data_IF_950045379000
#
_entry.id   IF_950045379000
#
_cell.length_a   1.000
_cell.length_b   1.000
_cell.length_c   1.000
_cell.angle_alpha   90.00
_cell.angle_beta   90.00
_cell.angle_gamma   90.00
#
_symmetry.space_group_name_H-M   'P 1'
#
loop_
_entity.id
_entity.type
_entity.pdbx_description
1 polymer ?
#
# COMPACT_ATOMS: atom_id res chain seq x y z
N UNK A 1 -12.55 14.62 -1.35
CA UNK A 1 -12.81 13.74 -2.38
C UNK A 1 -11.24 12.78 -2.07
N UNK A 2 -11.37 11.76 -2.43
CA UNK A 2 -10.64 10.51 -1.99
C UNK A 2 -9.29 10.36 -3.47
N UNK A 3 -8.20 10.30 -2.93
CA UNK A 3 -7.24 9.92 -3.91
C UNK A 3 -6.76 8.42 -3.88
N UNK A 4 -6.66 8.05 -5.14
CA UNK A 4 -5.93 6.31 -5.29
C UNK A 4 -4.52 6.30 -5.62
N UNK A 5 -3.74 5.93 -4.90
CA UNK A 5 -1.72 5.78 -5.36
C UNK A 5 -1.86 4.58 -5.85
N UNK A 6 -1.34 4.39 -6.73
CA UNK A 6 -0.79 3.15 -7.25
C UNK A 6 1.01 2.95 -6.96
N UNK A 7 1.54 1.73 -5.95
CA UNK A 7 2.47 1.26 -5.51
C UNK A 7 3.49 0.42 -6.38
N UNK A 8 4.27 0.64 -7.20
CA UNK A 8 4.76 -0.53 -7.71
C UNK A 8 6.27 -0.81 -7.23
N UNK A 9 6.87 -1.95 -7.83
CA UNK A 9 8.43 -2.15 -7.43
C UNK A 9 8.69 -2.48 -6.07
N UNK A 10 7.72 -2.98 -5.18
CA UNK A 10 7.53 -3.48 -4.01
C UNK A 10 8.70 -4.37 -3.14
N UNK A 11 9.01 -4.10 -2.64
CA UNK A 11 10.19 -5.32 -1.43
C UNK A 11 9.42 -6.60 -1.23
N UNK A 12 9.77 -7.89 -0.98
CA UNK A 12 8.79 -8.82 -0.60
C UNK A 12 8.65 -8.53 0.82
N UNK A 13 9.34 -8.12 1.37
CA UNK A 13 9.19 -7.33 2.71
C UNK A 13 8.37 -6.67 3.06
N UNK A 14 8.10 -5.33 2.07
CA UNK A 14 6.99 -4.77 2.36
C UNK A 14 5.54 -5.33 3.55
N UNK A 15 5.51 -4.21 4.05
CA UNK A 15 4.10 -4.85 4.67
C UNK A 15 3.12 -3.37 4.52
N UNK A 16 1.64 -3.69 5.48
CA UNK A 16 0.60 -2.49 5.48
C UNK A 16 0.90 -1.73 6.44
N UNK A 17 1.97 -1.82 7.44
CA UNK A 17 2.24 -1.46 8.43
C UNK A 17 3.27 -0.13 7.83
N UNK A 18 4.54 -0.66 6.94
CA UNK A 18 5.47 -0.22 6.55
C UNK A 18 4.76 0.97 5.67
N UNK A 19 3.77 0.74 5.00
CA UNK A 19 3.31 1.47 4.08
C UNK A 19 2.71 2.71 4.39
N UNK A 20 1.93 2.91 5.67
CA UNK A 20 1.09 3.30 6.42
C UNK A 20 2.23 4.56 6.95
N UNK A 21 3.22 3.94 7.55
CA UNK A 21 4.26 4.68 7.75
C UNK A 21 5.04 5.64 7.31
N UNK A 22 4.89 5.07 5.98
CA UNK A 22 6.37 5.68 4.83
C UNK A 22 5.00 6.89 3.78
N UNK A 23 3.55 7.07 4.06
CA UNK A 23 2.92 7.90 3.52
C UNK A 23 1.69 8.24 4.07
N UNK A 24 1.72 8.41 5.60
CA UNK A 24 1.01 8.98 6.51
C UNK A 24 1.05 10.38 6.37
N UNK A 25 2.44 10.69 6.48
CA UNK A 25 2.85 12.09 6.09
C UNK A 25 2.23 12.81 5.24
N UNK A 26 2.28 12.28 3.90
CA UNK A 26 1.50 12.99 2.99
C UNK A 26 0.05 12.91 2.71
N UNK A 27 -0.58 12.72 3.88
CA UNK A 27 -1.93 12.98 4.08
C UNK A 27 -3.05 11.84 4.44
N UNK A 28 -4.22 12.16 5.17
CA UNK A 28 -4.78 10.96 5.93
C UNK A 28 -5.18 9.76 4.92
N UNK A 29 -4.52 8.40 5.33
CA UNK A 29 -4.82 7.36 5.17
C UNK A 29 -5.70 6.46 5.14
N UNK A 30 -6.86 6.41 4.52
CA UNK A 30 -7.92 5.38 4.67
C UNK A 30 -8.09 4.58 4.51
N UNK A 31 -7.47 4.09 3.18
CA UNK A 31 -7.63 2.85 3.12
C UNK A 31 -6.32 2.46 2.11
N UNK A 32 -6.20 0.79 2.73
CA UNK A 32 -4.28 0.52 2.25
C UNK A 32 -4.51 -1.28 1.62
N UNK A 33 -4.19 -1.24 0.42
CA UNK A 33 -4.42 -2.49 0.05
C UNK A 33 -2.96 -3.30 -0.65
N UNK A 34 -2.38 -4.34 -0.25
CA UNK A 34 -0.88 -4.89 -1.11
C UNK A 34 -1.84 -5.93 -1.63
N UNK A 35 -1.13 -5.94 -2.50
CA UNK A 35 -1.82 -7.35 -3.30
C UNK A 35 -0.76 -8.58 -3.02
N UNK A 36 -1.14 -9.72 -2.78
CA UNK A 36 -1.03 -10.65 -2.24
C UNK A 36 -0.95 -12.16 -3.04
N UNK A 37 -0.17 -12.45 -3.30
CA UNK A 37 -0.16 -14.11 -4.03
C UNK A 37 -0.43 -15.09 -3.31
N UNK A 38 -1.75 -15.59 -3.98
CA UNK A 38 -2.26 -16.55 -3.02
C UNK A 38 -1.56 -18.10 -2.33
N UNK A 39 -0.48 -18.36 -4.24
CA UNK A 39 0.05 -19.81 -3.88
C UNK A 39 1.00 -19.14 -2.50
N UNK A 40 1.82 -18.29 -2.83
CA UNK A 40 3.46 -18.11 -1.31
C UNK A 40 2.97 -17.52 -0.48
N UNK A 41 1.61 -16.58 -0.87
CA UNK A 41 1.12 -15.88 0.58
C UNK A 41 1.98 -14.59 0.75
N UNK A 42 2.77 -14.14 -0.42
CA UNK A 42 3.68 -13.29 -0.68
C UNK A 42 3.25 -11.78 -1.45
N UNK A 43 3.83 -10.05 -0.92
CA UNK A 43 3.28 -9.36 -1.83
C UNK A 43 3.58 -9.40 -3.35
N UNK A 44 2.76 -9.09 -3.79
CA UNK A 44 2.97 -9.59 -5.18
C UNK A 44 3.97 -7.88 -6.03
N UNK A 45 3.98 -7.00 -5.21
CA UNK A 45 4.94 -6.07 -5.37
C UNK A 45 4.81 -4.60 -5.80
N UNK A 46 3.32 -4.52 -5.36
CA UNK A 46 2.30 -3.61 -5.76
C UNK A 46 0.94 -3.73 -4.87
N UNK A 47 0.78 -1.89 -4.64
CA UNK A 47 0.28 -2.04 -3.82
C UNK A 47 -0.82 -0.58 -4.16
N UNK A 48 -1.72 -0.81 -3.26
CA UNK A 48 -2.88 0.80 -3.43
C UNK A 48 -3.55 1.52 -2.52
N UNK A 49 -2.61 2.99 -2.01
CA UNK A 49 -2.93 3.33 -0.90
C UNK A 49 -4.20 4.45 -1.61
N UNK A 50 -5.32 4.65 -0.75
CA UNK A 50 -5.98 5.72 -1.19
C UNK A 50 -6.37 6.85 0.31
N UNK A 51 -5.85 7.87 0.03
CA UNK A 51 -6.17 9.15 0.79
C UNK A 51 -7.41 9.80 0.83
N UNK A 52 -7.39 10.37 1.98
CA UNK A 52 -9.13 11.24 2.02
C UNK A 52 -9.27 12.32 1.81
N UNK A 53 -7.87 12.95 1.45
CA UNK A 53 -7.96 14.34 0.66
C UNK A 53 -7.65 14.28 -1.13
#
# INVERSE_FOLDING_TARGET
>A
MNSKLYIGNLSFNTTEDALRTAFGPYGDITDVYVAMDRETGRPRGFAFITFSN
#
